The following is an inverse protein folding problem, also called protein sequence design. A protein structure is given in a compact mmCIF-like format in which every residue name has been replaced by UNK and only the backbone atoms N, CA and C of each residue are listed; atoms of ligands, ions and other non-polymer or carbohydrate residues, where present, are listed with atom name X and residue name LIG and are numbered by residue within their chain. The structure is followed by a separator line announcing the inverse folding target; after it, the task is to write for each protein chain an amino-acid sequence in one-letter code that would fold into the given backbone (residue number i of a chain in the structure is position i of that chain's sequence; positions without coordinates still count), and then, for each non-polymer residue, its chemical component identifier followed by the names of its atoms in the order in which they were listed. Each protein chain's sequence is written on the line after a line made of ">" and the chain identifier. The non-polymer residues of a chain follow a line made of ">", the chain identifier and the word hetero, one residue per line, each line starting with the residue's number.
data_IF_933152431978
#
_entry.id   IF_933152431978
#
_cell.length_a   1.000
_cell.length_b   1.000
_cell.length_c   1.000
_cell.angle_alpha   90.00
_cell.angle_beta   90.00
_cell.angle_gamma   90.00
#
_symmetry.space_group_name_H-M   'P 1'
#
loop_
_entity.id
_entity.type
_entity.pdbx_description
1 polymer ?
#
# COMPACT_ATOMS: atom_id res chain seq x y z
N UNK A 1 -10.34 16.01 14.60
CA UNK A 1 -9.46 15.81 13.89
C UNK A 1 -9.51 16.49 12.35
N UNK A 2 -10.03 15.38 11.79
CA UNK A 2 -10.63 16.02 10.41
C UNK A 2 -11.89 16.80 10.00
N UNK A 3 -12.69 16.54 10.50
CA UNK A 3 -14.03 17.23 10.35
C UNK A 3 -13.46 19.23 11.09
N UNK A 4 -12.47 19.33 11.20
CA UNK A 4 -12.02 20.91 12.27
C UNK A 4 -11.38 21.08 11.25
N UNK A 5 -11.31 20.30 10.17
CA UNK A 5 -10.10 21.39 8.75
C UNK A 5 -11.07 21.52 7.30
N UNK A 6 -12.71 21.30 7.91
CA UNK A 6 -13.28 20.73 6.71
C UNK A 6 -13.37 19.57 5.69
N UNK A 7 -12.47 18.58 5.88
CA UNK A 7 -12.68 17.05 5.91
C UNK A 7 -13.40 16.37 6.59
N UNK A 8 -14.19 15.29 5.50
CA UNK A 8 -14.86 14.30 5.85
C UNK A 8 -14.77 13.64 6.98
N UNK A 9 -15.44 13.52 8.19
CA UNK A 9 -14.54 12.59 9.40
C UNK A 9 -15.24 11.65 9.36
N UNK A 10 -16.46 11.26 8.97
CA UNK A 10 -16.47 9.71 8.54
C UNK A 10 -15.81 8.57 7.56
N UNK A 11 -15.19 7.72 8.15
CA UNK A 11 -14.10 6.65 7.34
C UNK A 11 -14.88 5.86 5.98
N UNK A 12 -15.64 6.11 6.21
CA UNK A 12 -16.78 5.34 5.59
C UNK A 12 -16.80 5.82 4.03
N UNK A 13 -17.51 6.83 4.82
CA UNK A 13 -17.65 8.38 3.53
C UNK A 13 -16.33 8.41 2.79
N UNK A 14 -15.36 8.69 3.82
CA UNK A 14 -13.83 9.01 3.26
C UNK A 14 -13.37 7.77 2.32
N UNK A 15 -13.59 6.61 2.47
CA UNK A 15 -12.93 5.05 2.03
C UNK A 15 -14.12 5.19 0.59
N UNK A 16 -14.87 5.77 0.40
CA UNK A 16 -15.89 5.90 -0.92
C UNK A 16 -15.58 6.46 -1.61
N UNK A 17 -15.23 7.90 -0.75
CA UNK A 17 -14.31 9.62 -1.58
C UNK A 17 -13.24 9.00 -2.02
N UNK A 18 -12.22 7.75 -1.50
CA UNK A 18 -10.69 7.78 -1.82
C UNK A 18 -10.95 6.50 -3.25
N UNK A 19 -12.39 5.66 -3.27
CA UNK A 19 -12.75 5.17 -4.74
C UNK A 19 -13.43 6.24 -5.88
N UNK A 20 -13.51 6.90 -5.82
CA UNK A 20 -14.30 7.68 -6.62
C UNK A 20 -12.80 8.47 -7.08
N UNK A 21 -12.53 8.93 -6.15
CA UNK A 21 -11.09 10.07 -6.47
C UNK A 21 -9.72 8.82 -7.56
N UNK A 22 -9.90 8.11 -7.20
CA UNK A 22 -8.68 7.21 -7.55
C UNK A 22 -9.21 6.77 -9.16
N UNK A 23 -10.15 6.31 -9.57
CA UNK A 23 -11.12 6.43 -10.24
C UNK A 23 -10.97 7.41 -11.43
N UNK A 24 -11.28 9.22 -10.91
CA UNK A 24 -11.15 10.42 -11.62
C UNK A 24 -9.66 10.55 -11.74
N UNK A 25 -8.89 10.39 -10.57
CA UNK A 25 -7.07 11.15 -11.05
C UNK A 25 -6.65 9.77 -12.12
N UNK A 26 -7.32 8.58 -11.77
CA UNK A 26 -6.53 7.35 -13.05
C UNK A 26 -7.38 7.65 -14.79
N UNK A 27 -7.90 8.29 -14.67
CA UNK A 27 -9.04 8.63 -15.92
C UNK A 27 -8.33 9.79 -16.72
N UNK A 28 -7.70 11.02 -15.71
CA UNK A 28 -6.88 12.24 -16.01
C UNK A 28 -5.66 11.63 -16.71
N UNK A 29 -5.19 11.06 -16.04
CA UNK A 29 -3.75 10.53 -16.36
C UNK A 29 -3.71 9.86 -17.95
N UNK A 30 -4.95 9.57 -18.30
CA UNK A 30 -5.37 9.33 -19.82
C UNK A 30 -4.22 10.17 -20.99
N UNK A 31 -4.59 11.40 -20.19
CA UNK A 31 -4.21 12.54 -21.21
C UNK A 31 -4.95 12.57 -22.32
N UNK A 32 -6.65 12.12 -22.48
CA UNK A 32 -7.29 12.06 -23.09
C UNK A 32 -8.92 13.21 -22.61
N UNK A 33 -9.48 13.60 -23.28
CA UNK A 33 -10.92 14.56 -22.93
C UNK A 33 -11.83 13.28 -22.02
N UNK A 34 -11.29 13.86 -20.93
CA UNK A 34 -12.02 12.64 -19.46
C UNK A 34 -13.21 14.03 -18.98
N UNK A 35 -14.51 12.96 -18.87
CA UNK A 35 -15.77 13.56 -17.30
C UNK A 35 -15.86 12.44 -16.50
N UNK A 36 -16.13 13.39 -15.32
CA UNK A 36 -16.37 12.33 -14.25
C UNK A 36 -17.38 12.88 -14.06
N UNK A 37 -18.43 12.29 -13.24
CA UNK A 37 -19.70 12.40 -12.60
C UNK A 37 -20.30 11.23 -11.48
N UNK A 38 -19.48 11.38 -10.35
CA UNK A 38 -19.57 10.32 -9.09
C UNK A 38 -20.56 10.82 -7.95
N UNK A 39 -20.94 10.46 -6.98
CA UNK A 39 -21.30 10.86 -5.74
C UNK A 39 -20.73 11.79 -5.04
N UNK A 40 -19.25 11.90 -5.27
CA UNK A 40 -18.87 13.04 -4.46
C UNK A 40 -18.11 13.77 -5.54
N UNK A 41 -17.46 13.31 -6.38
CA UNK A 41 -16.73 14.38 -7.44
C UNK A 41 -17.53 14.40 -8.59
N UNK A 42 -17.37 15.74 -8.88
CA UNK A 42 -17.77 15.99 -10.63
C UNK A 42 -17.25 16.21 -11.43
N UNK A 43 -16.57 16.43 -12.39
CA UNK A 43 -15.83 16.91 -13.51
C UNK A 43 -15.89 16.82 -14.76
N UNK A 44 -16.38 18.21 -15.37
CA UNK A 44 -17.12 18.99 -15.99
C UNK A 44 -15.58 18.20 -17.64
N UNK A 45 -16.05 18.02 -18.57
CA UNK A 45 -15.01 17.46 -19.92
C UNK A 45 -14.11 18.46 -19.86
N UNK A 46 -12.66 17.64 -19.30
CA UNK A 46 -11.26 18.23 -18.86
C UNK A 46 -10.28 17.36 -19.69
N UNK A 47 -8.99 17.83 -20.36
CA UNK A 47 -7.75 17.28 -20.65
C UNK A 47 -6.91 17.77 -19.90
N UNK A 48 -6.14 16.47 -19.01
CA UNK A 48 -5.24 16.70 -18.11
C UNK A 48 -3.70 16.46 -18.52
N UNK A 49 -2.69 17.43 -18.36
CA UNK A 49 -1.00 17.00 -19.36
C UNK A 49 -0.23 17.91 -18.47
N UNK A 50 0.85 17.04 -18.38
CA UNK A 50 1.31 15.99 -18.86
C UNK A 50 0.56 14.79 -18.80
N UNK A 51 0.75 13.84 -19.61
CA UNK A 51 0.24 12.34 -18.89
C UNK A 51 1.63 11.66 -18.27
N UNK A 52 1.65 10.43 -17.29
CA UNK A 52 2.92 9.93 -16.62
C UNK A 52 3.67 9.74 -17.33
N UNK A 53 4.94 10.22 -16.67
CA UNK A 53 6.23 9.08 -17.53
C UNK A 53 5.64 7.38 -17.50
N UNK A 54 4.93 6.86 -16.51
CA UNK A 54 4.76 5.54 -16.19
C UNK A 54 3.54 5.23 -16.76
N UNK A 55 3.48 3.94 -17.82
CA UNK A 55 2.52 3.53 -19.05
C UNK A 55 1.73 2.16 -18.26
N UNK A 56 0.64 1.82 -17.84
CA UNK A 56 -0.68 2.57 -18.28
C UNK A 56 -0.49 4.17 -17.86
N UNK A 57 -0.60 4.11 -16.35
CA UNK A 57 -0.71 5.16 -15.24
C UNK A 57 0.28 4.87 -14.55
N UNK A 58 0.59 6.29 -12.82
CA UNK A 58 1.41 5.87 -11.82
C UNK A 58 0.54 4.23 -11.47
N UNK A 59 1.42 3.18 -10.57
CA UNK A 59 1.25 2.25 -10.01
C UNK A 59 0.34 2.89 -8.66
N UNK A 60 -0.25 2.41 -8.57
CA UNK A 60 -1.35 2.67 -7.26
C UNK A 60 -1.62 1.39 -6.38
N UNK A 61 -1.03 1.37 -4.98
CA UNK A 61 -1.33 0.34 -3.77
C UNK A 61 -1.75 1.01 -2.64
N UNK A 62 -2.81 0.08 -2.43
CA UNK A 62 -3.94 0.52 -1.78
C UNK A 62 -3.41 0.20 -0.07
N UNK A 63 -4.24 0.90 0.59
CA UNK A 63 -3.20 0.54 2.03
C UNK A 63 -4.92 -0.16 2.94
N UNK A 64 -4.70 -0.68 3.97
CA UNK A 64 -5.46 -1.38 4.93
C UNK A 64 -4.73 -2.34 5.93
N UNK A 65 -5.83 -2.65 7.17
CA UNK A 65 -5.56 -3.51 7.90
C UNK A 65 -6.80 -4.52 8.24
N UNK A 66 -6.20 -6.28 8.47
CA UNK A 66 -7.30 -7.18 8.50
C UNK A 66 -7.93 -6.70 9.88
N UNK A 67 -9.28 -7.47 9.51
CA UNK A 67 -9.88 -8.32 9.11
C UNK A 67 -10.69 -7.12 7.68
N UNK A 68 -10.77 -5.95 7.72
CA UNK A 68 -11.46 -5.23 7.19
C UNK A 68 -11.46 -4.97 5.71
N UNK A 69 -12.62 -5.87 5.35
CA UNK A 69 -12.80 -5.99 3.78
C UNK A 69 -13.10 -5.13 2.80
N UNK A 70 -13.30 -3.87 3.40
CA UNK A 70 -13.51 -2.31 1.98
C UNK A 70 -12.62 -2.45 1.92
N UNK A 71 -10.82 -2.59 2.40
CA UNK A 71 -9.92 -2.03 1.94
C UNK A 71 -9.18 -2.89 1.20
N UNK A 72 -9.50 -4.28 1.71
CA UNK A 72 -8.83 -5.24 0.71
C UNK A 72 -9.64 -5.31 -0.87
N UNK A 73 -10.99 -5.46 -0.81
CA UNK A 73 -12.02 -4.75 -2.02
C UNK A 73 -11.29 -4.06 -3.02
N UNK A 74 -10.85 -2.62 -2.50
CA UNK A 74 -9.64 -1.70 -2.61
C UNK A 74 -8.79 -1.94 -3.46
N UNK A 75 -7.81 -3.00 -2.54
CA UNK A 75 -6.60 -3.39 -2.69
C UNK A 75 -7.24 -4.52 -4.35
N UNK A 76 -7.68 -5.15 -4.29
CA UNK A 76 -7.87 -5.93 -5.18
C UNK A 76 -8.22 -5.51 -6.62
N UNK A 77 -8.47 -3.99 -6.98
CA UNK A 77 -8.72 -3.40 -7.53
C UNK A 77 -7.80 -2.74 -8.74
N UNK A 78 -6.42 -2.67 -7.40
CA UNK A 78 -5.40 -1.68 -8.17
C UNK A 78 -4.11 -2.72 -7.94
N UNK A 79 -3.50 -1.97 -8.28
CA UNK A 79 -1.52 -2.62 -8.75
C UNK A 79 -1.04 -3.27 -7.67
N UNK A 80 -0.97 -3.24 -6.42
CA UNK A 80 -0.74 -3.55 -5.37
C UNK A 80 -1.73 -3.58 -3.91
N UNK A 81 -1.07 -4.37 -3.08
CA UNK A 81 -1.52 -3.90 -1.59
C UNK A 81 -0.33 -3.48 -0.59
N UNK A 82 -0.92 -2.28 0.31
CA UNK A 82 -0.21 -2.32 1.87
C UNK A 82 -0.80 -2.89 2.87
N UNK A 83 -0.44 -4.07 2.84
CA UNK A 83 -0.94 -4.18 4.75
C UNK A 83 -0.01 -3.74 5.68
N UNK A 84 -1.02 -3.15 6.61
CA UNK A 84 -0.53 -2.34 8.00
C UNK A 84 -1.06 -3.76 9.09
N UNK A 85 -0.34 -3.34 10.15
CA UNK A 85 -0.32 -4.40 11.19
C UNK A 85 -0.18 -3.46 12.62
N UNK A 86 -1.04 -3.15 13.29
CA UNK A 86 -0.80 -2.29 13.88
C UNK A 86 -1.22 -2.54 15.04
N UNK A 87 -0.38 -2.71 16.07
CA UNK A 87 -0.17 -3.16 17.42
C UNK A 87 0.00 -4.75 17.44
N UNK A 88 0.19 -5.60 16.72
CA UNK A 88 1.27 -6.54 16.33
C UNK A 88 2.33 -6.57 15.55
N UNK A 89 3.36 -6.90 16.86
CA UNK A 89 4.82 -7.13 16.78
C UNK A 89 5.36 -8.19 16.47
N UNK A 90 4.94 -9.48 17.16
CA UNK A 90 5.26 -10.50 16.67
C UNK A 90 5.04 -10.58 15.00
N UNK A 91 6.23 -10.72 14.36
CA UNK A 91 6.16 -11.08 12.81
C UNK A 91 5.40 -12.50 12.40
N UNK A 92 5.02 -13.63 13.31
CA UNK A 92 4.61 -14.52 12.67
C UNK A 92 2.92 -14.51 12.22
N UNK A 93 2.08 -13.50 13.55
CA UNK A 93 1.17 -13.09 13.68
C UNK A 93 1.26 -12.50 12.49
N UNK A 94 1.97 -11.44 12.39
CA UNK A 94 2.02 -10.29 10.77
C UNK A 94 1.81 -11.64 9.31
N UNK A 95 3.07 -12.41 9.75
CA UNK A 95 2.98 -13.08 8.54
C UNK A 95 1.41 -14.41 7.98
N UNK A 96 0.74 -14.55 9.45
CA UNK A 96 -0.34 -15.36 9.12
C UNK A 96 -1.33 -14.22 9.26
N UNK A 97 -1.74 -12.67 9.30
CA UNK A 97 -2.58 -11.85 9.10
C UNK A 97 -2.46 -11.81 7.20
N UNK A 98 -1.02 -11.38 6.99
CA UNK A 98 -0.61 -11.15 5.17
C UNK A 98 -1.33 -12.26 4.64
N UNK A 99 -1.06 -13.66 4.91
CA UNK A 99 -1.44 -15.05 4.27
C UNK A 99 -3.16 -14.88 4.06
N UNK A 100 -3.86 -14.33 4.88
CA UNK A 100 -5.19 -14.41 4.75
C UNK A 100 -5.57 -13.19 4.04
N UNK A 101 -5.06 -11.95 4.09
CA UNK A 101 -4.99 -10.93 3.05
C UNK A 101 -5.54 -11.39 1.59
N UNK A 102 -3.38 -11.46 2.11
CA UNK A 102 -3.40 -12.27 0.07
C UNK A 102 -4.31 -12.99 -0.37
N UNK A 103 -4.68 -14.14 0.39
CA UNK A 103 -5.96 -14.77 -0.11
C UNK A 103 -6.98 -14.42 -0.56
N UNK A 104 -7.55 -13.31 0.36
CA UNK A 104 -8.65 -12.82 0.14
C UNK A 104 -9.15 -11.81 -0.99
N UNK A 105 -7.31 -11.14 -0.81
CA UNK A 105 -7.58 -10.18 -2.37
C UNK A 105 -7.40 -10.83 -3.74
N UNK A 106 -6.53 -11.90 -3.48
CA UNK A 106 -6.40 -12.74 -4.78
C UNK A 106 -7.62 -13.62 -4.97
N UNK A 107 -8.57 -13.76 -4.44
CA UNK A 107 -10.41 -14.30 -4.65
C UNK A 107 -11.18 -13.21 -4.94
N UNK A 108 -10.82 -12.15 -4.52
CA UNK A 108 -11.29 -11.25 -5.26
C UNK A 108 -10.78 -11.05 -6.61
N UNK A 109 -9.85 -10.55 -7.28
CA UNK A 109 -8.69 -10.48 -8.08
C UNK A 109 -9.48 -11.43 -9.38
N UNK A 110 -9.34 -12.22 -9.06
CA UNK A 110 -9.84 -13.99 -9.73
C UNK A 110 -11.50 -13.34 -9.64
N UNK A 111 -12.43 -13.18 -9.60
CA UNK A 111 -13.41 -13.19 -9.40
C UNK A 111 -14.24 -12.28 -9.90
N UNK A 112 -13.43 -11.21 -10.45
CA UNK A 112 -13.88 -9.37 -10.99
C UNK A 112 -12.94 -9.45 -11.93
N UNK A 113 -11.94 -10.03 -12.08
CA UNK A 113 -11.15 -9.45 -13.41
C UNK A 113 -11.14 -10.83 -14.24
N UNK A 114 -11.11 -10.75 -15.94
CA UNK A 114 -11.25 -12.16 -16.52
C UNK A 114 -9.70 -12.61 -16.58
N UNK A 115 -9.42 -13.93 -16.89
CA UNK A 115 -7.63 -13.99 -16.86
C UNK A 115 -6.89 -13.02 -17.90
N UNK A 116 -7.21 -12.79 -19.15
CA UNK A 116 -6.72 -12.07 -19.51
C UNK A 116 -6.50 -10.39 -19.36
N UNK A 117 -7.14 -9.88 -18.06
CA UNK A 117 -7.04 -9.01 -17.46
C UNK A 117 -6.45 -8.88 -16.23
N UNK A 118 -5.65 -10.24 -15.88
CA UNK A 118 -4.82 -9.78 -14.75
C UNK A 118 -3.63 -9.55 -14.79
N UNK A 119 -3.01 -8.65 -14.09
CA UNK A 119 -2.26 -7.85 -14.09
C UNK A 119 -0.56 -8.55 -12.97
N UNK A 120 0.79 -8.55 -12.88
CA UNK A 120 0.87 -8.25 -11.58
C UNK A 120 0.49 -7.61 -10.40
N UNK A 121 1.07 -7.90 -9.24
CA UNK A 121 0.28 -7.82 -8.49
C UNK A 121 1.21 -7.43 -6.90
N UNK A 122 1.38 -6.40 -6.72
CA UNK A 122 2.46 -6.51 -5.36
C UNK A 122 2.04 -6.25 -4.17
N UNK A 123 3.08 -6.73 -3.45
CA UNK A 123 2.45 -7.59 -1.87
C UNK A 123 3.85 -7.01 -1.06
N UNK A 124 2.71 -5.80 -0.37
CA UNK A 124 4.07 -4.97 -0.07
C UNK A 124 4.22 -5.86 1.78
N UNK A 125 5.21 -5.81 2.15
CA UNK A 125 5.56 -6.38 3.34
C UNK A 125 6.70 -5.23 4.23
N UNK A 126 6.46 -4.90 5.37
CA UNK A 126 7.11 -3.47 6.18
C UNK A 126 7.36 -4.19 7.29
N UNK A 127 8.62 -3.50 7.81
CA UNK A 127 9.30 -3.80 9.28
C UNK A 127 10.45 -3.47 9.57
N UNK A 128 11.22 -3.67 10.42
CA UNK A 128 12.70 -3.32 10.64
C UNK A 128 13.71 -4.75 10.55
N UNK A 129 14.63 -4.12 10.40
CA UNK A 129 15.37 -5.87 10.05
C UNK A 129 17.31 -5.30 10.89
N UNK A 130 17.52 -6.16 11.88
CA UNK A 130 19.08 -5.51 12.41
C UNK A 130 20.02 -5.85 11.57
N UNK A 131 20.60 -4.99 11.22
CA UNK A 131 21.94 -4.83 10.59
C UNK A 131 23.27 -5.51 10.90
N UNK A 132 23.11 -5.81 11.71
CA UNK A 132 23.98 -6.62 12.80
C UNK A 132 23.57 -7.94 12.58
N UNK A 133 22.68 -8.50 12.11
CA UNK A 133 22.41 -10.38 11.86
C UNK A 133 21.54 -11.03 10.58
N UNK A 134 22.73 -10.67 9.71
CA UNK A 134 22.65 -10.89 8.34
C UNK A 134 21.78 -12.30 8.04
N UNK A 135 22.07 -13.64 8.36
CA UNK A 135 20.96 -14.60 8.36
C UNK A 135 19.39 -14.47 9.52
N UNK A 136 19.66 -13.67 10.32
CA UNK A 136 18.02 -13.37 10.97
C UNK A 136 17.13 -12.55 10.09
N UNK A 137 18.09 -11.25 9.53
CA UNK A 137 17.29 -10.44 8.67
C UNK A 137 16.59 -11.36 7.26
N UNK A 138 17.39 -12.01 6.53
CA UNK A 138 17.24 -13.08 5.29
C UNK A 138 16.36 -13.68 5.83
N UNK A 139 16.05 -14.31 6.96
CA UNK A 139 15.09 -15.83 7.44
C UNK A 139 13.89 -14.50 7.60
N UNK A 140 13.74 -13.36 8.24
CA UNK A 140 12.83 -12.67 8.87
C UNK A 140 11.89 -12.10 7.40
N UNK A 141 12.54 -11.52 6.67
CA UNK A 141 12.52 -11.33 4.91
C UNK A 141 11.63 -12.45 4.03
N UNK A 142 12.18 -13.65 4.12
CA UNK A 142 11.97 -14.55 3.63
C UNK A 142 10.61 -15.31 4.00
N UNK A 143 10.94 -15.32 5.22
CA UNK A 143 9.42 -15.26 5.70
C UNK A 143 8.03 -14.74 5.26
N UNK A 144 8.24 -13.60 4.67
CA UNK A 144 6.83 -12.65 4.38
C UNK A 144 7.38 -12.69 2.67
N UNK A 145 8.23 -12.77 2.31
CA UNK A 145 7.78 -13.31 0.72
C UNK A 145 7.56 -14.73 0.62
N UNK A 146 7.43 -15.61 1.23
CA UNK A 146 6.89 -17.81 1.25
C UNK A 146 5.32 -16.81 1.47
N UNK A 147 4.90 -15.89 2.01
CA UNK A 147 3.01 -15.81 2.00
C UNK A 147 3.02 -15.24 0.67
N UNK A 148 3.82 -14.35 0.13
CA UNK A 148 3.87 -13.69 -0.84
C UNK A 148 4.29 -12.53 -1.21
N UNK A 149 4.58 -11.93 -0.06
CA UNK A 149 5.34 -10.81 -0.55
C UNK A 149 6.44 -10.07 -1.43
N UNK A 150 6.24 -9.11 -2.29
CA UNK A 150 7.17 -8.89 -3.53
C UNK A 150 8.12 -7.78 -3.08
N UNK A 151 7.68 -6.94 -2.18
CA UNK A 151 8.56 -5.62 -1.94
C UNK A 151 8.26 -6.08 -0.23
N UNK A 152 10.36 -5.93 -0.17
CA UNK A 152 10.35 -5.20 1.36
C UNK A 152 10.31 -3.82 1.88
N UNK A 153 9.45 -2.84 2.82
CA UNK A 153 9.67 -1.79 2.67
C UNK A 153 10.65 -1.57 4.62
N UNK A 154 11.65 -1.29 4.26
CA UNK A 154 12.51 -0.76 5.80
C UNK A 154 11.58 0.30 6.73
N UNK A 155 11.16 0.30 7.56
CA UNK A 155 10.57 0.95 8.24
C UNK A 155 11.96 2.11 9.19
N UNK A 156 12.12 2.87 9.27
CA UNK A 156 12.82 3.52 9.56
C UNK A 156 12.29 4.66 10.30
N UNK A 157 11.85 3.88 11.92
CA UNK A 157 11.08 5.01 12.70
C UNK A 157 11.44 4.60 14.38
N UNK A 158 12.92 5.32 14.60
CA UNK A 158 13.29 6.06 15.91
C UNK A 158 11.67 6.46 16.88
N UNK A 159 11.94 5.72 17.82
CA UNK A 159 10.51 6.37 18.53
C UNK A 159 9.04 5.58 18.32
N UNK A 160 8.65 4.41 17.73
CA UNK A 160 7.59 4.36 17.86
C UNK A 160 7.58 3.11 18.14
N UNK A 161 7.75 2.75 19.83
CA UNK A 161 8.31 1.96 20.83
C UNK A 161 9.23 2.00 21.27
N UNK A 162 10.15 2.52 21.97
CA UNK A 162 11.46 3.06 22.49
C UNK A 162 12.06 4.25 23.32
N UNK A 163 12.16 4.70 24.26
CA UNK A 163 12.59 5.68 24.35
C UNK A 163 13.82 6.89 23.80
N UNK A 164 14.05 6.35 23.21
CA UNK A 164 15.70 7.16 22.39
C UNK A 164 14.78 7.51 20.67
N UNK A 165 15.23 8.49 20.76
CA UNK A 165 14.89 8.83 18.94
C UNK A 165 16.86 9.10 18.52
N UNK A 166 16.77 8.37 17.34
CA UNK A 166 17.87 8.08 16.38
C UNK A 166 18.44 9.60 16.48
N UNK A 167 19.64 9.50 16.47
CA UNK A 167 20.74 10.93 15.88
C UNK A 167 20.65 10.66 14.74
N UNK A 168 20.62 12.02 14.04
CA UNK A 168 20.97 12.32 12.32
C UNK A 168 22.18 10.77 12.37
N UNK A 169 23.10 11.08 12.46
CA UNK A 169 24.16 9.95 12.04
C UNK A 169 23.57 8.61 11.91
N UNK A 170 22.70 8.18 13.02
CA UNK A 170 21.96 6.96 13.47
C UNK A 170 21.31 6.73 12.03
N UNK A 171 20.57 7.71 11.61
CA UNK A 171 19.07 7.50 10.50
C UNK A 171 20.12 7.21 9.55
N UNK A 172 21.46 8.08 8.90
CA UNK A 172 22.16 8.09 7.91
C UNK A 172 22.77 6.79 7.78
N UNK A 173 23.67 6.56 9.25
CA UNK A 173 23.94 4.66 8.83
C UNK A 173 22.88 3.80 8.27
N UNK A 174 22.12 3.99 8.70
CA UNK A 174 20.77 3.02 8.85
C UNK A 174 20.57 2.91 7.17
N UNK A 175 20.36 4.17 6.87
CA UNK A 175 19.96 4.51 5.33
C UNK A 175 21.15 4.15 4.19
N UNK A 176 22.42 3.76 4.79
CA UNK A 176 23.40 3.89 3.88
C UNK A 176 23.58 1.91 3.64
N UNK A 177 23.75 1.86 4.93
CA UNK A 177 23.14 0.23 5.01
C UNK A 177 22.73 -0.64 4.20
N UNK A 178 21.05 0.43 3.51
CA UNK A 178 20.62 -0.32 2.49
C UNK A 178 19.31 -1.18 3.02
N UNK A 179 19.10 -2.15 2.88
CA UNK A 179 17.91 -3.34 2.61
C UNK A 179 19.21 -4.21 2.82
N UNK A 180 19.50 -4.97 3.75
CA UNK A 180 20.41 -5.85 3.78
C UNK A 180 20.41 -6.99 2.78
N UNK A 181 21.25 -7.41 1.88
CA UNK A 181 21.56 -8.24 0.40
C UNK A 181 21.72 -7.97 -0.35
N UNK A 182 22.74 -6.73 -1.00
CA UNK A 182 23.52 -6.55 -1.97
C UNK A 182 24.95 -6.37 -1.47
#
# INVERSE_FOLDING_TARGET
>A
QFGDLGDEPDQRVRGAMLDEGLALVTGLWSGEPFQFDGQYYHLKPATFRPRPVQQPRIPIWAAGVWPHRRPLARMARWDGMFPLFWGIDDPAEQQAHLREMVAVVQEMRHKNLPDAAQRPFDVVATGVTPPDRPAQTEAHIAGFAEVGATWWLEELEPGRGGDTAWSFTQLRERVLAGPLGG
#
